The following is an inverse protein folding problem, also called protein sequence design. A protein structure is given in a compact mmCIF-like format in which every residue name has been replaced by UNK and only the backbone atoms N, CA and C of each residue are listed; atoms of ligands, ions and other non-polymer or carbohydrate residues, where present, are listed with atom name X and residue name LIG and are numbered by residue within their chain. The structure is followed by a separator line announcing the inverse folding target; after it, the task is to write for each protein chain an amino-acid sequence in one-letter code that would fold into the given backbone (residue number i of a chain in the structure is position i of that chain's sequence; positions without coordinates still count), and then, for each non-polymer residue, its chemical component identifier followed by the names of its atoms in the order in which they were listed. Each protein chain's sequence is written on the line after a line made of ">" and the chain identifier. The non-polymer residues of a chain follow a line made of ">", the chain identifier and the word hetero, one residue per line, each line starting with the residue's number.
data_IF_849711559827
#
_entry.id   IF_849711559827
#
_cell.length_a   1.000
_cell.length_b   1.000
_cell.length_c   1.000
_cell.angle_alpha   90.00
_cell.angle_beta   90.00
_cell.angle_gamma   90.00
#
_symmetry.space_group_name_H-M   'P 1'
#
loop_
_entity.id
_entity.type
_entity.pdbx_description
1 polymer ?
#
# COMPACT_ATOMS: atom_id res chain seq x y z
N UNK A 1 -6.86 30.13 14.97
CA UNK A 1 -6.64 30.05 13.82
C UNK A 1 -6.64 28.41 13.51
N UNK A 2 -7.57 27.84 12.24
CA UNK A 2 -8.15 26.32 11.90
C UNK A 2 -6.81 26.20 10.92
N UNK A 3 -5.82 25.04 11.29
CA UNK A 3 -4.73 24.58 10.66
C UNK A 3 -5.30 23.72 9.66
N UNK A 4 -4.91 24.67 8.50
CA UNK A 4 -6.15 24.07 6.99
C UNK A 4 -5.10 22.39 7.58
N UNK A 5 -5.20 21.58 7.60
CA UNK A 5 -4.45 20.37 7.23
C UNK A 5 -4.37 20.10 5.75
N UNK A 6 -3.68 20.15 5.03
CA UNK A 6 -3.25 19.65 3.76
C UNK A 6 -3.68 18.28 4.02
N UNK A 7 -4.82 18.20 2.52
CA UNK A 7 -5.01 16.57 2.35
C UNK A 7 -3.63 16.24 2.22
N UNK A 8 -2.81 14.79 3.23
CA UNK A 8 -1.41 14.28 2.41
C UNK A 8 -1.65 14.28 1.07
N UNK A 9 -0.35 14.03 0.47
CA UNK A 9 -0.10 13.82 -1.14
C UNK A 9 0.12 12.61 -0.90
N UNK A 10 -1.25 12.18 -1.84
CA UNK A 10 -1.01 10.58 -2.09
C UNK A 10 -0.48 10.54 -3.79
N UNK A 11 0.54 9.21 -3.30
CA UNK A 11 0.82 9.15 -4.96
C UNK A 11 0.50 7.97 -5.58
N UNK A 12 0.48 7.82 -6.63
CA UNK A 12 0.22 6.12 -7.31
C UNK A 12 0.83 4.81 -7.07
N UNK A 13 -0.06 4.10 -6.95
CA UNK A 13 1.12 3.01 -6.73
C UNK A 13 2.12 2.50 -7.97
N UNK A 14 2.58 2.98 -8.80
CA UNK A 14 3.82 2.65 -9.81
C UNK A 14 4.81 3.52 -9.16
N UNK A 15 4.42 5.16 -8.69
CA UNK A 15 5.29 5.79 -7.97
C UNK A 15 5.66 5.06 -6.54
N UNK A 16 4.98 3.87 -5.82
CA UNK A 16 5.55 3.51 -4.49
C UNK A 16 6.15 2.50 -4.83
N UNK A 17 6.43 1.98 -6.08
CA UNK A 17 7.44 0.75 -6.57
C UNK A 17 8.67 1.80 -6.47
N UNK A 18 9.00 3.06 -7.05
CA UNK A 18 10.22 3.90 -6.90
C UNK A 18 10.34 4.71 -5.37
N UNK A 19 9.69 4.86 -4.67
CA UNK A 19 9.41 5.75 -3.72
C UNK A 19 9.30 4.96 -2.24
N UNK A 20 9.67 3.68 -1.95
CA UNK A 20 9.52 2.82 -1.28
C UNK A 20 10.30 1.86 -1.24
N UNK A 21 11.28 2.02 -2.17
CA UNK A 21 12.53 0.61 -2.66
C UNK A 21 13.42 1.17 -1.53
N UNK A 22 14.09 2.38 -1.60
CA UNK A 22 14.67 2.56 -0.14
C UNK A 22 14.26 2.12 1.33
N UNK A 23 13.30 2.04 1.58
CA UNK A 23 12.48 1.65 2.96
C UNK A 23 12.24 0.57 3.33
N UNK A 24 12.73 -0.46 2.09
CA UNK A 24 12.39 -1.94 2.17
C UNK A 24 13.25 -2.43 3.45
N UNK A 25 12.74 -3.35 4.23
CA UNK A 25 13.26 -4.25 5.37
C UNK A 25 14.12 -5.19 4.80
N UNK A 26 14.57 -6.13 5.70
CA UNK A 26 15.49 -7.54 5.48
C UNK A 26 14.02 -8.85 4.68
N UNK A 27 12.83 -8.11 4.56
CA UNK A 27 11.85 -9.12 4.08
C UNK A 27 11.65 -8.34 3.07
N UNK A 28 12.02 -7.25 2.11
CA UNK A 28 11.70 -6.46 1.31
C UNK A 28 10.09 -6.54 1.48
N UNK A 29 9.85 -5.46 2.91
CA UNK A 29 8.77 -4.87 3.10
C UNK A 29 9.06 -3.83 3.73
N UNK A 30 7.77 -2.84 4.02
CA UNK A 30 7.66 -1.38 4.76
C UNK A 30 6.40 -1.65 5.44
N UNK A 31 6.71 -2.08 6.69
CA UNK A 31 5.11 -2.23 7.79
C UNK A 31 5.11 -0.22 8.35
N UNK A 32 3.62 -0.45 7.98
CA UNK A 32 3.36 1.30 8.07
C UNK A 32 3.19 1.96 6.97
N UNK A 33 2.61 1.72 6.13
CA UNK A 33 2.27 2.63 4.90
C UNK A 33 0.54 2.95 4.98
N UNK A 34 0.63 4.25 5.41
CA UNK A 34 -1.09 4.89 4.80
C UNK A 34 -1.21 4.01 3.28
N UNK A 35 -2.65 3.67 2.98
CA UNK A 35 -3.14 3.78 1.18
C UNK A 35 -4.34 3.83 1.23
N UNK A 36 -4.75 4.59 0.44
CA UNK A 36 -6.10 4.88 0.09
C UNK A 36 -6.33 4.00 -1.49
N UNK A 37 -7.64 3.46 -0.36
CA UNK A 37 -8.48 2.35 -1.48
C UNK A 37 -9.32 3.18 -2.69
N UNK A 38 -9.36 2.58 -3.56
CA UNK A 38 -10.39 3.00 -4.64
C UNK A 38 -11.39 2.11 -4.45
N UNK A 39 -12.84 3.21 -3.92
CA UNK A 39 -14.08 2.68 -3.34
C UNK A 39 -15.09 2.42 -4.09
N UNK A 40 -14.35 2.87 -5.67
CA UNK A 40 -15.28 2.69 -6.93
C UNK A 40 -15.10 0.98 -7.47
N UNK A 41 -14.05 0.44 -7.09
CA UNK A 41 -13.71 -0.81 -7.48
C UNK A 41 -13.35 -2.00 -6.91
N UNK A 42 -13.79 -1.92 -6.05
CA UNK A 42 -13.46 -2.59 -4.40
C UNK A 42 -14.25 -4.12 -4.62
N UNK A 43 -13.45 -5.06 -5.39
CA UNK A 43 -14.43 -6.67 -5.29
C UNK A 43 -14.88 -7.61 -4.38
N UNK A 44 -14.34 -7.00 -3.13
CA UNK A 44 -15.04 -7.05 -2.19
C UNK A 44 -15.43 -5.92 -0.96
N UNK A 45 -16.95 -5.76 -0.62
CA UNK A 45 -17.38 -4.87 0.29
C UNK A 45 -17.12 -5.20 1.62
N UNK A 46 -15.76 -4.55 1.84
CA UNK A 46 -15.05 -4.62 3.23
C UNK A 46 -15.67 -3.83 3.73
N UNK A 47 -16.65 -2.78 3.69
CA UNK A 47 -17.12 -1.46 4.25
C UNK A 47 -15.86 -1.07 5.12
N UNK A 48 -14.72 -1.39 4.89
CA UNK A 48 -13.54 -0.50 5.99
C UNK A 48 -13.43 0.52 5.37
N UNK A 49 -12.62 1.38 6.34
CA UNK A 49 -12.00 2.64 5.91
C UNK A 49 -11.79 3.16 4.45
N UNK A 50 -11.74 3.84 3.89
CA UNK A 50 -10.97 4.86 2.76
C UNK A 50 -9.46 4.89 2.72
N UNK A 51 -9.00 5.36 3.53
CA UNK A 51 -7.80 4.71 4.26
C UNK A 51 -7.27 3.95 5.33
N UNK A 52 -6.38 3.19 4.41
CA UNK A 52 -6.05 1.83 5.64
C UNK A 52 -4.60 1.84 5.86
N UNK A 53 -4.17 1.65 6.85
CA UNK A 53 -2.59 1.21 7.41
C UNK A 53 -2.61 -0.80 6.35
N UNK A 54 -1.59 -0.44 6.20
CA UNK A 54 -0.54 -1.77 4.93
C UNK A 54 0.76 -1.67 5.24
N UNK A 55 1.04 -2.95 5.15
CA UNK A 55 2.37 -3.54 4.63
C UNK A 55 2.10 -3.45 3.07
N UNK A 56 3.52 -2.53 2.30
CA UNK A 56 4.03 -2.98 1.39
C UNK A 56 5.27 -3.70 1.07
N UNK A 57 4.76 -4.53 0.37
CA UNK A 57 5.70 -5.88 -0.22
C UNK A 57 6.45 -5.63 -1.75
N UNK A 58 7.56 -5.34 -1.81
CA UNK A 58 8.73 -5.35 -3.20
C UNK A 58 8.67 -6.71 -3.75
N UNK A 59 8.15 -7.51 -3.94
CA UNK A 59 8.52 -8.88 -4.72
C UNK A 59 8.51 -8.90 -6.12
N UNK A 60 10.16 -9.48 -5.99
CA UNK A 60 10.99 -10.18 -7.40
C UNK A 60 10.58 -10.31 -8.63
N UNK A 61 10.55 -9.88 -9.53
CA UNK A 61 10.27 -10.06 -10.99
C UNK A 61 10.81 -11.76 -11.43
N UNK A 62 12.10 -12.30 -11.09
CA UNK A 62 12.25 -13.40 -11.51
C UNK A 62 11.36 -14.17 -10.61
N UNK A 63 11.88 -15.64 -11.71
CA UNK A 63 11.27 -17.23 -10.84
C UNK A 63 11.35 -17.72 -9.36
N UNK A 64 10.78 -16.86 -8.33
CA UNK A 64 10.68 -17.63 -7.56
C UNK A 64 9.86 -19.13 -7.51
N UNK A 65 10.13 -19.97 -6.48
CA UNK A 65 9.02 -21.72 -6.48
C UNK A 65 7.77 -21.10 -6.52
N UNK A 66 7.50 -20.23 -6.18
CA UNK A 66 5.53 -19.53 -5.63
C UNK A 66 4.87 -18.70 -6.88
N UNK A 67 6.08 -18.98 -7.76
CA UNK A 67 5.68 -17.39 -8.91
C UNK A 67 6.02 -15.71 -8.71
N UNK A 68 6.38 -15.27 -9.27
CA UNK A 68 6.54 -13.88 -9.71
C UNK A 68 5.73 -13.17 -8.85
N UNK A 69 7.03 -12.10 -7.46
CA UNK A 69 5.75 -11.75 -6.33
C UNK A 69 5.43 -10.54 -6.84
N UNK A 70 5.68 -9.46 -7.73
CA UNK A 70 5.04 -8.34 -7.89
C UNK A 70 4.80 -6.91 -6.74
N UNK A 71 4.73 -6.25 -7.07
CA UNK A 71 4.57 -5.18 -5.85
C UNK A 71 3.20 -5.50 -5.38
N UNK A 72 2.60 -5.77 -3.82
CA UNK A 72 2.10 -6.00 -3.09
C UNK A 72 1.77 -5.01 -2.19
N UNK A 73 0.25 -4.70 -2.02
CA UNK A 73 -0.11 -4.13 -0.03
C UNK A 73 -1.04 -5.12 0.40
N UNK A 74 -0.80 -5.64 1.43
CA UNK A 74 -1.44 -6.18 2.66
C UNK A 74 -2.01 -5.03 3.46
N UNK A 75 -3.55 -5.58 3.91
CA UNK A 75 -4.13 -4.85 4.93
C UNK A 75 -3.23 -5.16 6.34
N UNK A 76 -2.58 -4.23 7.17
CA UNK A 76 -2.23 -4.23 8.34
C UNK A 76 -3.04 -5.03 9.70
N UNK A 77 -4.73 -4.93 9.41
CA UNK A 77 -5.56 -5.34 10.28
C UNK A 77 -5.91 -6.77 10.19
N UNK A 78 -5.89 -7.13 8.71
CA UNK A 78 -6.53 -8.59 8.21
C UNK A 78 -5.35 -9.33 7.79
N UNK A 79 -4.41 -8.97 7.41
CA UNK A 79 -3.31 -9.93 6.76
C UNK A 79 -3.88 -9.80 5.34
N UNK A 80 -4.75 -9.31 4.71
CA UNK A 80 -5.29 -9.87 3.39
C UNK A 80 -4.45 -8.90 2.28
N UNK A 81 -4.89 -9.15 1.05
CA UNK A 81 -4.24 -8.38 -0.20
C UNK A 81 -4.97 -7.19 -0.03
N UNK A 82 -4.81 -6.21 -0.30
CA UNK A 82 -5.38 -4.82 -0.72
C UNK A 82 -5.67 -4.93 -2.35
N UNK A 83 -6.61 -4.43 -3.15
CA UNK A 83 -6.81 -4.52 -4.41
C UNK A 83 -7.35 -3.20 -4.77
N UNK A 84 -6.80 -2.30 -5.60
CA UNK A 84 -7.66 -1.42 -6.22
C UNK A 84 -6.73 0.00 -5.05
N UNK A 85 -5.52 -0.32 -4.94
CA UNK A 85 -4.88 0.65 -3.89
C UNK A 85 -4.68 1.99 -5.14
N UNK A 86 -5.37 3.20 -5.13
CA UNK A 86 -5.15 4.47 -5.91
C UNK A 86 -4.14 5.47 -5.28
N UNK A 87 -3.34 5.17 -4.40
CA UNK A 87 -2.72 6.00 -3.31
C UNK A 87 -1.93 5.43 -2.48
N UNK A 88 -0.62 5.86 -1.80
CA UNK A 88 -0.04 6.38 -0.82
C UNK A 88 0.82 7.11 -0.03
N UNK A 89 1.20 7.05 1.50
CA UNK A 89 1.54 7.49 2.39
C UNK A 89 2.59 7.10 3.18
N UNK A 90 3.97 7.29 3.48
CA UNK A 90 4.39 6.69 5.07
C UNK A 90 3.61 7.17 5.90
N UNK A 91 3.06 6.08 6.79
CA UNK A 91 2.42 6.52 8.16
C UNK A 91 3.38 7.41 9.24
N UNK A 92 3.20 8.31 9.61
CA UNK A 92 3.99 9.12 10.75
C UNK A 92 3.59 8.57 12.12
#
# INVERSE_FOLDING_TARGET
>A
MTTLIQPPIWNSPTDAVAGLAPFLNSENAVDHVLVKVDDQNVAHFDNGPLYREARYVYGYTGTHPAGPMAACWYDSRTGLRLHNVSAWTLAE
#
